data_IF_469242116850
#
_entry.id   IF_469242116850
#
_cell.length_a   1.000
_cell.length_b   1.000
_cell.length_c   1.000
_cell.angle_alpha   90.00
_cell.angle_beta   90.00
_cell.angle_gamma   90.00
#
_symmetry.space_group_name_H-M   'P 1'
#
loop_
_entity.id
_entity.type
_entity.pdbx_description
1 polymer ?
#
# COMPACT_ATOMS: atom_id res chain seq x y z
N UNK A 1 35.11 5.63 8.63
CA UNK A 1 35.14 4.66 7.54
C UNK A 1 33.98 5.00 6.61
N UNK A 2 34.06 6.31 5.74
CA UNK A 2 33.33 6.97 4.86
C UNK A 2 32.79 6.10 3.68
N UNK A 3 31.70 5.24 3.47
CA UNK A 3 31.49 4.75 2.34
C UNK A 3 30.71 5.29 1.75
N UNK A 4 32.05 5.01 0.14
CA UNK A 4 32.03 5.73 -0.81
C UNK A 4 30.70 5.93 -1.53
N UNK A 5 30.10 6.92 -1.49
CA UNK A 5 28.24 7.16 -2.26
C UNK A 5 29.09 7.03 -3.37
N UNK A 6 28.50 5.89 -4.32
CA UNK A 6 28.99 5.86 -5.96
C UNK A 6 27.75 6.84 -5.85
N UNK A 7 28.26 7.76 -6.85
CA UNK A 7 27.54 9.01 -7.47
C UNK A 7 26.96 8.70 -8.63
N UNK A 8 25.66 7.97 -8.35
CA UNK A 8 24.65 7.51 -9.71
C UNK A 8 24.64 8.21 -10.80
N UNK A 9 24.63 8.29 -11.77
CA UNK A 9 24.27 9.19 -12.71
C UNK A 9 23.20 9.14 -13.14
N UNK A 10 22.52 10.33 -13.41
CA UNK A 10 20.72 10.61 -13.47
C UNK A 10 20.72 11.45 -14.77
N UNK A 11 19.86 11.17 -15.44
CA UNK A 11 19.47 11.73 -16.39
C UNK A 11 18.71 13.32 -16.03
N UNK A 12 17.51 12.31 -15.67
CA UNK A 12 16.20 13.89 -14.86
C UNK A 12 16.45 13.54 -13.47
N UNK A 13 15.61 14.69 -12.53
CA UNK A 13 15.31 14.55 -11.00
C UNK A 13 14.29 15.13 -10.94
N UNK A 14 13.85 14.24 -9.95
CA UNK A 14 12.01 14.74 -9.47
C UNK A 14 11.98 14.91 -7.92
N UNK A 15 11.68 16.43 -7.78
CA UNK A 15 11.84 16.67 -6.11
C UNK A 15 10.44 16.54 -5.64
N UNK A 16 10.20 15.61 -5.44
CA UNK A 16 8.48 15.11 -4.75
C UNK A 16 8.17 15.39 -2.97
N UNK A 17 9.08 16.25 -2.67
CA UNK A 17 9.12 16.67 -1.11
C UNK A 17 7.50 17.52 -0.55
N UNK A 18 7.14 17.01 0.56
CA UNK A 18 5.71 17.13 0.85
C UNK A 18 4.40 16.55 0.46
N UNK A 19 4.54 15.79 -0.61
CA UNK A 19 3.62 15.23 -1.44
C UNK A 19 3.51 13.75 -0.49
N UNK A 20 2.39 13.21 -0.60
CA UNK A 20 1.64 11.94 0.05
C UNK A 20 1.19 10.94 -0.99
N UNK A 21 1.37 9.48 -0.43
CA UNK A 21 0.64 8.40 -1.37
C UNK A 21 -0.54 9.07 -1.68
N UNK A 22 -1.06 8.34 -3.16
CA UNK A 22 -0.07 8.28 -4.40
C UNK A 22 0.41 9.09 -4.85
N UNK A 23 0.38 10.21 -4.87
CA UNK A 23 0.73 11.34 -5.88
C UNK A 23 2.35 10.84 -5.72
N UNK A 24 3.43 11.02 -5.00
CA UNK A 24 4.90 10.21 -5.83
C UNK A 24 5.35 9.42 -6.65
N UNK A 25 4.49 8.36 -6.58
CA UNK A 25 4.73 7.38 -7.23
C UNK A 25 3.88 6.99 -8.50
N UNK A 26 2.80 8.24 -8.49
CA UNK A 26 2.01 8.69 -9.96
C UNK A 26 2.63 9.41 -10.56
N UNK A 27 3.52 10.69 -10.34
CA UNK A 27 4.83 11.73 -11.16
C UNK A 27 5.57 10.62 -11.33
N UNK A 28 5.98 9.95 -10.22
CA UNK A 28 7.50 9.17 -10.97
C UNK A 28 6.93 8.08 -11.76
N UNK A 29 5.74 7.65 -12.45
CA UNK A 29 5.11 6.97 -13.17
C UNK A 29 5.45 7.74 -15.03
N UNK A 30 4.69 8.54 -14.62
CA UNK A 30 4.14 10.01 -15.54
C UNK A 30 5.72 10.06 -16.40
N UNK A 31 6.80 10.34 -15.10
CA UNK A 31 7.95 10.85 -15.56
C UNK A 31 8.90 10.36 -16.37
N UNK A 32 8.90 8.40 -15.76
CA UNK A 32 9.51 7.58 -16.57
C UNK A 32 9.01 7.23 -18.09
N UNK A 33 7.38 7.60 -17.90
CA UNK A 33 7.04 7.24 -19.66
C UNK A 33 7.39 8.21 -20.97
N UNK A 34 7.70 9.41 -19.87
CA UNK A 34 8.26 10.16 -20.75
C UNK A 34 9.93 10.19 -21.34
N UNK A 35 10.49 9.24 -20.62
CA UNK A 35 12.05 9.12 -20.84
C UNK A 35 12.36 7.98 -21.67
N UNK A 36 13.56 8.43 -22.42
CA UNK A 36 14.39 7.30 -23.48
C UNK A 36 14.48 5.64 -22.86
N UNK A 37 14.51 4.64 -23.42
CA UNK A 37 15.36 3.66 -22.76
C UNK A 37 16.65 4.17 -22.49
N UNK A 38 16.90 3.78 -21.09
CA UNK A 38 17.74 3.54 -20.43
C UNK A 38 18.58 4.84 -19.61
N UNK A 39 17.28 6.07 -20.11
CA UNK A 39 17.52 7.08 -18.81
C UNK A 39 17.75 6.74 -17.70
N UNK A 40 17.76 7.39 -16.62
CA UNK A 40 17.82 7.23 -15.59
C UNK A 40 17.67 8.55 -14.44
N UNK A 41 16.53 8.39 -13.60
CA UNK A 41 15.71 8.94 -13.31
C UNK A 41 15.97 8.74 -11.51
N UNK A 42 16.24 10.20 -10.72
CA UNK A 42 15.99 10.13 -9.45
C UNK A 42 15.36 11.03 -8.99
N UNK A 43 14.62 10.12 -8.36
CA UNK A 43 13.44 10.91 -7.41
C UNK A 43 13.85 11.13 -5.83
N UNK A 44 13.01 11.94 -5.61
CA UNK A 44 13.20 12.69 -4.32
C UNK A 44 11.95 12.78 -3.26
N UNK A 45 11.61 11.87 -2.50
CA UNK A 45 10.19 12.26 -1.82
C UNK A 45 10.22 12.09 -0.16
N UNK A 46 9.28 12.76 0.71
CA UNK A 46 9.13 12.80 2.03
C UNK A 46 8.22 11.81 1.92
N UNK A 47 7.23 11.34 1.21
CA UNK A 47 6.14 10.11 1.71
C UNK A 47 7.30 9.21 3.13
N UNK A 48 6.39 9.02 3.59
CA UNK A 48 7.14 7.32 4.54
C UNK A 48 6.50 6.82 3.73
N UNK A 49 5.92 5.85 2.41
CA UNK A 49 5.52 4.82 1.98
C UNK A 49 5.92 4.53 0.31
N UNK A 50 7.16 5.80 0.01
CA UNK A 50 7.51 6.05 -1.04
C UNK A 50 8.29 4.95 -1.60
N UNK A 51 9.11 3.90 -0.38
CA UNK A 51 9.91 3.38 -0.48
C UNK A 51 9.74 2.21 -1.19
N UNK A 52 8.51 1.81 -0.51
CA UNK A 52 7.82 0.61 -0.92
C UNK A 52 6.97 1.03 -1.79
N UNK A 53 6.68 1.85 -2.00
CA UNK A 53 5.69 1.72 -3.32
C UNK A 53 6.55 2.14 -4.69
N UNK A 54 7.82 2.36 -4.97
CA UNK A 54 8.82 2.41 -5.68
C UNK A 54 9.23 1.18 -6.48
N UNK A 55 9.19 0.56 -4.77
CA UNK A 55 9.98 -0.99 -4.92
C UNK A 55 8.56 -1.88 -5.70
N UNK A 56 8.03 -1.55 -5.55
CA UNK A 56 5.96 -2.54 -5.70
C UNK A 56 5.92 -1.99 -7.34
N UNK A 57 6.16 -0.62 -7.62
CA UNK A 57 5.89 -0.32 -9.18
C UNK A 57 7.41 -0.86 -9.83
N UNK A 58 8.25 -0.84 -9.51
CA UNK A 58 9.35 -0.74 -10.39
C UNK A 58 9.40 -2.26 -10.87
N UNK A 59 8.85 -3.41 -9.92
CA UNK A 59 8.38 -5.04 -10.04
C UNK A 59 7.64 -5.20 -11.21
N UNK A 60 6.11 -4.34 -11.05
CA UNK A 60 5.22 -4.41 -11.93
C UNK A 60 5.46 -4.03 -13.51
N UNK A 61 6.16 -2.94 -12.90
CA UNK A 61 6.44 -2.30 -14.86
C UNK A 61 7.32 -2.77 -15.15
N UNK A 62 8.00 -3.44 -14.51
CA UNK A 62 9.70 -3.75 -15.57
C UNK A 62 10.88 -2.96 -15.59
N UNK A 63 10.56 -1.72 -14.89
CA UNK A 63 11.38 -0.61 -14.81
C UNK A 63 12.48 -1.51 -13.64
N UNK A 64 13.90 -0.72 -14.13
CA UNK A 64 14.57 -1.23 -12.85
C UNK A 64 14.98 0.23 -11.43
N UNK A 65 14.89 -0.47 -10.62
CA UNK A 65 15.13 0.39 -9.52
C UNK A 65 17.02 -0.23 -9.06
N UNK A 66 17.23 0.72 -9.46
CA UNK A 66 19.04 0.76 -9.01
C UNK A 66 19.13 0.74 -8.18
N UNK A 67 18.94 1.80 -7.12
CA UNK A 67 18.68 2.05 -5.89
C UNK A 67 17.55 2.85 -4.92
N UNK A 68 17.56 2.86 -3.86
CA UNK A 68 16.54 3.07 -3.09
C UNK A 68 17.36 3.44 -1.76
N UNK A 69 17.40 4.78 -0.68
CA UNK A 69 18.12 4.96 0.34
C UNK A 69 17.49 5.86 0.75
N UNK A 70 17.00 5.61 2.33
CA UNK A 70 16.78 6.79 3.46
C UNK A 70 17.82 7.41 3.36
N UNK A 71 17.75 9.24 3.22
CA UNK A 71 18.99 10.02 3.48
C UNK A 71 18.63 11.41 4.36
N UNK A 72 18.72 11.58 5.32
CA UNK A 72 17.56 13.04 6.63
C UNK A 72 16.48 12.88 6.51
N UNK A 73 15.84 11.95 6.43
CA UNK A 73 14.21 11.54 7.01
C UNK A 73 13.91 11.95 5.04
N UNK A 74 14.37 11.69 4.14
CA UNK A 74 14.11 11.73 2.60
C UNK A 74 13.75 10.14 1.74
N UNK A 75 13.26 9.78 1.31
CA UNK A 75 14.01 8.50 0.42
C UNK A 75 14.23 9.10 -0.58
N UNK A 76 15.50 8.44 -1.32
CA UNK A 76 16.51 9.14 -2.49
C UNK A 76 15.85 7.61 -3.66
N UNK A 77 14.97 7.44 -4.67
CA UNK A 77 15.09 6.45 -5.62
C UNK A 77 15.69 6.82 -6.66
N UNK A 78 16.61 5.74 -7.27
CA UNK A 78 17.63 6.02 -8.79
C UNK A 78 16.62 4.96 -9.06
N UNK A 79 15.93 5.32 -10.79
CA UNK A 79 14.84 3.91 -11.70
C UNK A 79 15.89 4.63 -13.02
N UNK A 80 15.80 3.37 -13.58
CA UNK A 80 16.22 3.23 -15.32
C UNK A 80 15.17 2.54 -15.82
N UNK A 81 14.89 3.88 -16.93
CA UNK A 81 13.66 2.74 -18.07
C UNK A 81 14.48 1.56 -18.39
N UNK A 82 13.36 0.78 -18.91
CA UNK A 82 13.86 -0.52 -19.68
C UNK A 82 12.99 -0.35 -20.89
N UNK A 83 13.44 -1.31 -21.68
CA UNK A 83 12.29 -1.69 -22.99
C UNK A 83 11.80 -2.09 -22.96
N UNK A 84 11.19 -3.14 -21.84
CA UNK A 84 10.20 -4.21 -21.22
C UNK A 84 9.30 -3.46 -20.36
N UNK A 85 9.56 -2.13 -19.78
CA UNK A 85 8.65 -1.01 -19.04
C UNK A 85 7.17 -1.28 -19.74
N UNK A 86 6.66 -2.08 -18.98
CA UNK A 86 5.05 -2.12 -19.01
C UNK A 86 3.87 -0.80 -17.82
N UNK A 87 3.95 0.12 -18.93
CA UNK A 87 2.51 0.67 -18.10
C UNK A 87 1.53 0.21 -17.65
N UNK A 88 1.17 0.71 -16.93
CA UNK A 88 -0.57 0.15 -16.70
C UNK A 88 -1.23 0.99 -17.12
N UNK A 89 -1.96 -0.19 -18.18
CA UNK A 89 -3.16 -0.09 -19.41
C UNK A 89 -4.54 1.02 -18.75
N UNK A 90 -4.86 1.30 -19.88
CA UNK A 90 -6.11 1.98 -19.50
C UNK A 90 -7.40 1.34 -18.35
N UNK A 91 -6.89 0.10 -18.62
CA UNK A 91 -7.75 -0.98 -18.47
C UNK A 91 -7.73 -1.01 -16.29
N UNK A 92 -6.14 -0.75 -16.35
CA UNK A 92 -5.66 -1.20 -15.25
C UNK A 92 -6.52 0.09 -14.07
N UNK A 93 -6.36 1.47 -14.84
CA UNK A 93 -6.52 2.30 -14.25
C UNK A 93 -8.20 2.11 -14.28
N UNK A 94 -9.13 1.85 -14.89
CA UNK A 94 -10.49 2.41 -14.81
C UNK A 94 -10.95 1.07 -13.34
N UNK A 95 -10.45 -0.06 -13.70
CA UNK A 95 -10.61 -1.52 -12.40
C UNK A 95 -9.68 -0.22 -11.07
N UNK A 96 -9.08 0.04 -10.62
CA UNK A 96 -8.84 0.50 -9.90
C UNK A 96 -9.45 1.71 -9.14
N UNK A 97 -9.77 2.50 -9.92
CA UNK A 97 -10.44 3.56 -9.61
C UNK A 97 -11.97 3.11 -9.33
N UNK A 98 -12.81 1.54 -10.11
CA UNK A 98 -13.91 1.20 -10.16
C UNK A 98 -13.76 0.56 -8.40
N UNK A 99 -12.59 -0.21 -8.21
CA UNK A 99 -12.02 -0.70 -6.89
C UNK A 99 -11.94 0.50 -5.75
N UNK A 100 -11.29 1.72 -6.04
CA UNK A 100 -11.90 2.73 -4.54
C UNK A 100 -13.30 3.35 -4.31
N UNK A 101 -14.37 3.08 -5.22
CA UNK A 101 -15.50 3.42 -5.30
C UNK A 101 -16.29 2.00 -5.05
N UNK A 102 -15.79 1.91 -5.12
CA UNK A 102 -16.47 0.05 -4.48
C UNK A 102 -16.33 0.06 -3.43
N UNK A 103 -15.11 0.04 -2.72
CA UNK A 103 -14.51 0.05 -1.14
C UNK A 103 -15.24 1.24 -0.61
N UNK A 104 -15.75 2.49 -1.29
CA UNK A 104 -15.72 3.99 0.06
C UNK A 104 -17.61 3.11 -0.33
N UNK A 105 -18.14 3.24 -1.09
CA UNK A 105 -19.65 2.61 -1.12
C UNK A 105 -19.74 1.28 -0.60
N UNK A 106 -19.06 0.66 -0.32
CA UNK A 106 -19.31 -0.44 1.14
C UNK A 106 -19.10 -0.13 2.59
N UNK A 107 -18.19 0.89 3.00
CA UNK A 107 -17.92 1.62 3.91
C UNK A 107 -19.62 2.61 4.47
N UNK A 108 -19.89 3.13 3.39
CA UNK A 108 -20.89 4.19 3.42
C UNK A 108 -22.13 3.29 3.57
N UNK A 109 -22.56 1.98 2.69
CA UNK A 109 -23.58 1.18 3.42
C UNK A 109 -23.71 0.53 4.55
N UNK A 110 -22.33 -0.06 4.98
CA UNK A 110 -21.87 -0.47 6.49
C UNK A 110 -22.45 0.42 7.26
N UNK A 111 -22.17 1.82 7.03
CA UNK A 111 -22.75 2.85 8.12
C UNK A 111 -24.18 2.78 8.47
N UNK A 112 -24.74 2.85 7.00
CA UNK A 112 -26.00 3.24 6.83
C UNK A 112 -27.12 2.33 7.19
N UNK A 113 -26.94 1.37 7.13
CA UNK A 113 -27.49 0.04 8.02
C UNK A 113 -27.62 -0.77 9.31
N UNK A 114 -28.41 -0.14 10.39
CA UNK A 114 -28.59 -0.35 11.56
C UNK A 114 -29.07 -1.50 11.72
N UNK A 115 -29.49 -2.42 10.47
CA UNK A 115 -29.82 -4.11 11.16
C UNK A 115 -28.70 -4.89 11.16
N UNK A 116 -27.34 -4.57 10.49
CA UNK A 116 -26.22 -5.42 10.63
C UNK A 116 -24.71 -4.63 11.57
N UNK A 117 -24.77 -5.86 12.56
CA UNK A 117 -23.78 -5.18 13.10
C UNK A 117 -23.00 -5.56 13.14
N UNK A 118 -22.64 -4.38 13.19
CA UNK A 118 -20.56 -3.43 12.71
C UNK A 118 -19.66 -4.15 12.96
N UNK A 119 -18.40 -4.50 11.80
CA UNK A 119 -17.55 -5.09 12.13
C UNK A 119 -16.72 -3.86 13.89
N UNK A 120 -15.92 -4.70 14.46
CA UNK A 120 -15.10 -4.15 15.17
C UNK A 120 -13.77 -4.47 15.86
N UNK A 121 -12.90 -5.59 14.41
CA UNK A 121 -11.31 -5.84 14.39
C UNK A 121 -11.48 -5.40 12.87
N UNK A 122 -10.24 -5.00 12.36
CA UNK A 122 -9.67 -4.57 11.26
C UNK A 122 -8.17 -4.87 10.91
N UNK A 123 -8.02 -6.00 10.08
CA UNK A 123 -6.97 -6.49 9.82
C UNK A 123 -6.48 -5.68 9.05
N UNK A 124 -5.10 -5.20 8.70
CA UNK A 124 -3.98 -4.36 8.16
C UNK A 124 -3.22 -5.61 7.37
N UNK A 125 -2.76 -5.29 6.16
CA UNK A 125 -1.89 -5.50 5.43
C UNK A 125 -1.23 -4.80 4.82
N UNK A 126 0.41 -4.82 4.11
CA UNK A 126 1.68 -4.80 3.80
C UNK A 126 1.20 -3.62 2.13
N UNK A 127 0.03 -4.39 1.64
CA UNK A 127 -0.42 -3.89 0.13
C UNK A 127 -1.95 -3.95 0.37
N UNK A 128 -2.22 -2.95 -1.03
CA UNK A 128 -3.75 -3.14 -1.30
C UNK A 128 -3.72 -4.08 -2.02
N UNK A 129 -2.82 -5.10 -2.94
CA UNK A 129 -3.08 -5.86 -3.61
C UNK A 129 -3.17 -7.05 -2.65
N UNK A 130 -2.47 -7.40 -1.84
CA UNK A 130 -2.75 -8.60 -0.57
C UNK A 130 -3.91 -8.20 -0.01
N UNK A 131 -4.58 -7.36 0.49
CA UNK A 131 -5.96 -7.12 1.17
C UNK A 131 -7.04 -7.45 0.45
N UNK A 132 -6.94 -7.35 -1.25
CA UNK A 132 -7.58 -7.61 -2.61
C UNK A 132 -7.52 -8.98 -2.53
N UNK A 133 -6.35 -9.69 -2.72
CA UNK A 133 -6.27 -11.06 -2.61
C UNK A 133 -7.12 -12.18 -1.76
N UNK A 134 -6.75 -11.32 -0.46
CA UNK A 134 -7.13 -11.85 0.51
C UNK A 134 -8.55 -12.11 0.56
N UNK A 135 -9.37 -10.87 0.02
CA UNK A 135 -10.64 -11.11 -0.26
C UNK A 135 -11.46 -11.71 -0.92
N UNK A 136 -10.88 -12.01 -2.12
CA UNK A 136 -10.95 -13.24 -2.97
C UNK A 136 -10.70 -14.39 -2.93
N UNK A 137 -9.33 -14.75 -2.12
CA UNK A 137 -9.34 -15.84 -1.46
C UNK A 137 -10.26 -16.47 -0.03
N UNK A 138 -11.26 -15.58 0.37
CA UNK A 138 -11.99 -15.34 1.38
C UNK A 138 -13.56 -16.05 1.15
N UNK A 139 -13.63 -15.62 -0.65
CA UNK A 139 -14.35 -15.55 -0.96
C UNK A 139 -16.26 -15.05 -0.45
N UNK A 140 -15.39 -14.11 0.51
CA UNK A 140 -16.62 -13.32 1.27
C UNK A 140 -17.11 -13.96 2.25
N UNK A 141 -16.67 -15.60 2.44
CA UNK A 141 -16.88 -16.50 3.76
C UNK A 141 -16.13 -16.08 4.78
N UNK A 142 -16.58 -16.68 6.48
CA UNK A 142 -15.72 -15.94 7.32
C UNK A 142 -16.46 -14.15 8.00
N UNK A 143 -17.24 -13.83 6.79
CA UNK A 143 -17.66 -12.38 7.53
C UNK A 143 -16.72 -10.99 7.49
N UNK A 144 -15.77 -11.62 6.47
CA UNK A 144 -14.69 -10.26 6.35
C UNK A 144 -14.98 -9.43 4.97
N UNK A 145 -15.34 -8.42 5.49
CA UNK A 145 -15.45 -7.39 4.22
C UNK A 145 -14.28 -6.59 3.96
N UNK A 146 -13.75 -5.35 2.62
CA UNK A 146 -12.97 -5.19 2.96
C UNK A 146 -12.98 -3.94 2.70
N UNK A 147 -12.45 -2.92 2.72
CA UNK A 147 -13.14 -1.66 2.94
C UNK A 147 -11.77 -0.53 3.07
N UNK A 148 -12.25 0.51 2.88
CA UNK A 148 -10.68 1.64 2.99
C UNK A 148 -10.01 1.37 4.11
N UNK A 149 -9.08 1.80 4.76
CA UNK A 149 -8.25 1.95 5.90
C UNK A 149 -8.83 3.19 7.11
N UNK A 150 -9.17 2.87 7.81
CA UNK A 150 -9.87 4.10 8.50
C UNK A 150 -8.86 5.02 8.94
N UNK A 151 -8.93 6.27 8.38
CA UNK A 151 -7.67 7.39 8.55
C UNK A 151 -7.05 7.53 10.56
N UNK A 152 -7.69 6.84 11.26
CA UNK A 152 -7.45 6.95 12.82
C UNK A 152 -6.39 5.79 13.12
N UNK A 153 -6.37 4.69 12.01
CA UNK A 153 -5.11 3.47 11.64
C UNK A 153 -4.55 3.86 11.18
N UNK A 154 -4.28 4.45 9.74
CA UNK A 154 -3.25 5.23 9.13
C UNK A 154 -4.09 5.84 7.82
N UNK A 155 -3.40 7.03 8.20
CA UNK A 155 -3.85 7.79 6.66
C UNK A 155 -3.70 7.73 5.50
N UNK A 156 -2.65 6.38 5.54
CA UNK A 156 -2.50 5.91 3.58
C UNK A 156 -3.19 5.73 3.39
N UNK A 157 -3.08 5.81 1.73
CA UNK A 157 -4.39 4.57 1.22
C UNK A 157 -3.67 3.56 1.27
N UNK A 158 -4.92 2.38 1.65
CA UNK A 158 -4.60 1.43 2.43
C UNK A 158 -6.00 0.35 2.55
N UNK A 159 -6.35 -0.49 2.49
CA UNK A 159 -7.15 -1.72 3.15
C UNK A 159 -7.25 -2.41 3.81
N UNK A 160 -8.79 -2.84 4.66
CA UNK A 160 -8.45 -3.33 5.80
C UNK A 160 -9.58 -4.59 5.54
N UNK A 161 -9.26 -5.58 6.09
CA UNK A 161 -10.22 -6.84 6.36
C UNK A 161 -11.08 -6.20 7.58
N UNK A 162 -12.20 -5.60 7.71
CA UNK A 162 -13.47 -5.78 8.58
C UNK A 162 -14.10 -6.85 8.90
N UNK A 163 -14.25 -6.84 10.43
CA UNK A 163 -13.94 -8.72 11.05
C UNK A 163 -15.11 -8.23 12.34
N UNK A 164 -15.76 -9.08 12.03
CA UNK A 164 -16.32 -9.01 13.64
C UNK A 164 -16.36 -9.89 14.55
N UNK A 165 -15.91 -9.58 15.72
CA UNK A 165 -15.86 -10.28 16.39
C UNK A 165 -13.70 -10.90 16.78
N UNK A 166 -13.31 -10.76 18.30
CA UNK A 166 -11.64 -11.01 18.21
C UNK A 166 -11.34 -12.38 17.51
N UNK A 167 -11.59 -13.12 18.14
CA UNK A 167 -11.73 -14.46 17.46
C UNK A 167 -11.45 -15.32 16.28
N UNK A 168 -12.44 -14.20 15.97
CA UNK A 168 -12.46 -14.78 14.15
C UNK A 168 -11.38 -14.20 13.38
N UNK A 169 -10.98 -12.31 13.75
CA UNK A 169 -10.13 -11.79 13.43
C UNK A 169 -8.86 -12.71 13.67
N UNK A 170 -8.59 -13.10 14.16
CA UNK A 170 -7.40 -13.87 14.91
C UNK A 170 -7.25 -15.36 13.97
N UNK A 171 -8.57 -16.09 14.15
CA UNK A 171 -8.75 -16.85 13.05
C UNK A 171 -8.30 -16.71 11.07
N UNK A 172 -8.89 -15.68 10.48
CA UNK A 172 -8.30 -14.99 9.25
C UNK A 172 -7.11 -14.41 9.36
N UNK A 173 -6.48 -13.91 10.21
CA UNK A 173 -5.24 -13.54 10.37
C UNK A 173 -4.70 -14.66 10.51
N UNK A 174 -4.32 -15.44 11.31
CA UNK A 174 -3.08 -16.72 11.16
C UNK A 174 -3.97 -17.63 9.69
N UNK A 175 -4.64 -17.35 9.43
CA UNK A 175 -5.10 -18.75 8.08
C UNK A 175 -4.61 -18.16 7.00
N UNK A 176 -4.56 -16.24 6.37
CA UNK A 176 -4.05 -15.44 5.75
C UNK A 176 -2.58 -15.67 6.03
N UNK A 177 -2.05 -15.13 7.36
CA UNK A 177 -0.42 -15.92 7.46
C UNK A 177 0.09 -16.67 7.23
N UNK A 178 -0.52 -18.05 7.56
CA UNK A 178 -0.25 -19.27 7.28
C UNK A 178 -0.39 -19.96 5.26
N UNK A 179 -1.00 -18.64 4.74
CA UNK A 179 -1.31 -18.91 2.85
C UNK A 179 0.01 -18.32 2.62
N UNK A 180 0.46 -17.57 3.35
CA UNK A 180 1.83 -16.39 2.96
C UNK A 180 1.05 -15.06 2.21
N UNK A 181 0.13 -14.49 2.88
CA UNK A 181 -0.07 -13.14 2.90
C UNK A 181 0.46 -12.15 3.43
N UNK A 182 0.70 -10.97 3.20
CA UNK A 182 1.56 -9.83 4.08
C UNK A 182 0.52 -9.48 4.81
N UNK A 183 -0.28 -10.01 5.87
CA UNK A 183 -1.03 -9.48 6.76
C UNK A 183 0.23 -8.86 8.22
N UNK A 184 -0.42 -7.27 8.37
CA UNK A 184 0.51 -6.99 9.19
C UNK A 184 -0.13 -6.61 11.30
N UNK A 185 -1.09 -6.76 11.06
CA UNK A 185 -2.07 -6.23 12.26
C UNK A 185 -3.08 -6.11 12.81
N UNK A 186 -3.92 -6.54 13.65
CA UNK A 186 -5.14 -6.56 14.03
C UNK A 186 -5.25 -5.44 14.81
N UNK A 187 -6.19 -4.22 14.37
CA UNK A 187 -7.00 -3.39 15.45
C UNK A 187 -8.47 -3.30 15.83
N UNK A 188 -8.49 -3.36 16.93
CA UNK A 188 -10.24 -3.15 17.83
C UNK A 188 -10.46 -1.82 17.90
N UNK A 189 -11.29 -1.48 17.05
CA UNK A 189 -12.41 -0.49 17.40
C UNK A 189 -12.69 0.17 18.52
N UNK A 190 -12.87 1.03 19.63
CA UNK A 190 -13.26 0.91 20.62
C UNK A 190 -13.67 3.19 20.26
N UNK A 191 -14.87 2.83 20.38
CA UNK A 191 -15.89 4.42 20.37
C UNK A 191 -15.13 4.96 18.44
N UNK A 192 -14.14 6.12 18.78
CA UNK A 192 -13.10 7.02 17.90
C UNK A 192 -11.86 6.26 17.87
N UNK A 193 -11.75 5.73 18.59
CA UNK A 193 -10.24 5.08 18.62
C UNK A 193 -10.19 3.99 17.89
N UNK A 194 -8.79 3.73 17.66
CA UNK A 194 -8.31 2.07 16.92
C UNK A 194 -7.38 1.26 17.89
N UNK A 195 -7.00 0.11 18.77
CA UNK A 195 -6.25 0.37 19.59
C UNK A 195 -5.46 -1.52 18.55
N UNK A 196 -4.17 -1.59 18.74
CA UNK A 196 -3.46 -2.57 18.22
C UNK A 196 -3.54 -3.58 18.98
N UNK A 197 -4.27 -4.94 19.19
CA UNK A 197 -4.76 -6.11 19.78
C UNK A 197 -4.11 -7.01 19.45
N UNK A 198 -3.57 -7.38 18.12
CA UNK A 198 -2.78 -8.46 17.73
C UNK A 198 -1.57 -8.28 16.68
N UNK A 199 -0.63 -9.11 16.43
CA UNK A 199 0.03 -9.78 17.53
C UNK A 199 0.48 -8.88 18.51
N UNK A 200 0.36 -9.51 19.68
CA UNK A 200 0.76 -8.40 20.94
C UNK A 200 1.88 -7.70 20.55
N UNK A 201 1.99 -6.34 20.85
CA UNK A 201 3.08 -5.77 21.11
C UNK A 201 4.22 -6.75 22.13
N UNK A 202 5.79 -7.21 20.87
CA UNK A 202 6.59 -7.41 22.03
C UNK A 202 7.13 -6.12 22.79
N UNK A 203 7.28 -6.70 23.79
CA UNK A 203 7.66 -5.41 24.93
C UNK A 203 9.35 -5.34 24.72
N UNK A 204 9.78 -4.61 23.41
CA UNK A 204 11.05 -3.91 22.87
C UNK A 204 11.56 -2.37 23.21
#
# INVERSE_FOLDING_TARGET
MEALKEDIKFDRELNLEGLSCPVPIVMTSETVKKMNEGEVLKVVATDPGFERDVWNWSKQTKNELIRVSKEDGKTVAYIKKTSEGKEPSLGYWIRFHALGVKLHLRLFLLKLNPFVKKPDHFITFTAISEGTRAEKFLKGKHGAVLIPIPDEIDPRCGVVLAVRGEDKAKEIYELLRKEGFGVETIYRKKNKHYERVYPKPTDD
#
